data_IF_359957495012
#
_entry.id   IF_359957495012
#
_cell.length_a   1.000
_cell.length_b   1.000
_cell.length_c   1.000
_cell.angle_alpha   90.00
_cell.angle_beta   90.00
_cell.angle_gamma   90.00
#
_symmetry.space_group_name_H-M   'P 1'
#
loop_
_entity.id
_entity.type
_entity.pdbx_description
1 polymer ?
#
# COMPACT_ATOMS: atom_id res chain seq x y z
N UNK A 1 22.31 -6.75 13.32
CA UNK A 1 21.15 -5.80 12.84
C UNK A 1 20.73 -4.60 14.31
N UNK A 2 21.10 -5.34 15.34
CA UNK A 2 20.89 -4.40 16.76
C UNK A 2 21.77 -3.14 16.83
N UNK A 3 23.01 -3.20 16.43
CA UNK A 3 24.23 -1.66 16.22
C UNK A 3 23.49 -1.31 15.42
N UNK A 4 22.96 -1.61 14.59
CA UNK A 4 22.68 -0.83 12.91
C UNK A 4 20.92 -0.13 13.69
N UNK A 5 20.30 -0.82 14.36
CA UNK A 5 19.34 -0.12 14.94
C UNK A 5 19.16 0.96 16.34
N UNK A 6 20.08 0.61 17.16
CA UNK A 6 20.54 1.53 17.92
C UNK A 6 21.51 2.49 17.59
N UNK A 7 22.10 2.32 16.96
CA UNK A 7 22.62 3.65 15.72
C UNK A 7 21.75 4.77 14.99
N UNK A 8 20.41 4.09 14.45
CA UNK A 8 19.68 4.93 13.69
C UNK A 8 18.38 5.33 14.75
N UNK A 9 18.42 4.95 15.84
CA UNK A 9 17.37 5.40 17.09
C UNK A 9 17.96 6.34 17.53
N UNK A 10 18.72 6.30 17.48
CA UNK A 10 20.00 7.87 18.34
C UNK A 10 19.31 9.11 17.76
N UNK A 11 19.18 9.01 16.79
CA UNK A 11 18.32 10.42 15.74
C UNK A 11 17.40 10.37 15.19
N UNK A 12 16.69 9.07 14.98
CA UNK A 12 15.79 8.68 14.74
C UNK A 12 14.31 7.87 14.93
N UNK A 13 12.99 8.36 15.52
CA UNK A 13 12.27 8.16 16.44
C UNK A 13 11.77 6.91 15.92
N UNK A 14 12.18 5.63 16.01
CA UNK A 14 11.41 4.17 15.83
C UNK A 14 10.97 3.62 16.95
N UNK A 15 9.74 3.45 16.37
CA UNK A 15 8.89 2.77 17.31
C UNK A 15 9.31 1.47 17.67
N UNK A 16 9.02 1.01 18.58
CA UNK A 16 9.73 -0.76 19.46
C UNK A 16 8.56 -1.60 18.88
N UNK A 17 7.54 -1.58 17.63
CA UNK A 17 6.89 -2.42 16.84
C UNK A 17 7.68 -2.57 16.24
N UNK A 18 8.08 -1.80 15.38
CA UNK A 18 8.76 -1.59 14.07
C UNK A 18 9.95 -2.19 14.04
N UNK A 19 10.70 -1.78 15.17
CA UNK A 19 11.93 -3.02 15.71
C UNK A 19 11.29 -4.34 15.29
N UNK A 20 10.72 -5.03 16.39
CA UNK A 20 10.63 -6.10 16.51
C UNK A 20 9.89 -6.51 14.63
N UNK A 21 8.79 -5.73 14.63
CA UNK A 21 8.89 -6.46 12.80
C UNK A 21 10.13 -6.68 11.83
N UNK A 22 10.81 -5.73 11.96
CA UNK A 22 12.03 -5.77 11.31
C UNK A 22 13.22 -6.61 11.93
N UNK A 23 13.03 -7.13 12.75
CA UNK A 23 14.30 -8.07 12.99
C UNK A 23 13.47 -9.36 13.20
N UNK A 24 12.29 -9.68 13.31
CA UNK A 24 11.68 -11.31 12.87
C UNK A 24 11.90 -11.22 11.15
N UNK A 25 12.15 -10.49 10.49
CA UNK A 25 12.24 -10.69 9.26
C UNK A 25 13.41 -10.29 8.68
N UNK A 26 14.27 -9.68 9.15
CA UNK A 26 15.90 -9.35 8.45
C UNK A 26 16.69 -10.84 8.20
N UNK A 27 16.09 -11.91 8.88
CA UNK A 27 17.12 -13.09 8.95
C UNK A 27 16.87 -13.65 7.21
N UNK A 28 15.51 -13.56 7.41
CA UNK A 28 14.82 -13.89 5.85
C UNK A 28 15.09 -13.17 4.50
N UNK A 29 15.14 -11.57 5.06
CA UNK A 29 15.00 -10.96 4.10
C UNK A 29 16.53 -10.94 3.56
N UNK A 30 17.65 -10.96 4.38
CA UNK A 30 19.14 -11.03 4.15
C UNK A 30 19.36 -12.47 3.08
N UNK A 31 18.71 -13.66 3.65
CA UNK A 31 19.13 -14.79 2.95
C UNK A 31 18.76 -14.81 1.55
N UNK A 32 17.51 -14.08 0.99
CA UNK A 32 16.87 -13.77 -0.15
C UNK A 32 17.14 -12.49 -1.05
N UNK A 33 18.38 -11.72 0.03
CA UNK A 33 19.12 -10.65 -0.63
C UNK A 33 17.64 -9.48 -0.49
N UNK A 34 16.50 -9.39 -0.14
CA UNK A 34 15.50 -8.46 -0.27
C UNK A 34 15.34 -7.53 0.72
N UNK A 35 15.48 -6.01 -0.14
CA UNK A 35 14.95 -4.84 0.58
C UNK A 35 13.77 -5.03 1.96
N UNK A 36 14.48 -4.62 2.88
CA UNK A 36 13.33 -4.72 4.46
C UNK A 36 13.22 -2.81 4.50
N UNK A 37 12.00 -2.89 4.89
CA UNK A 37 11.00 -1.74 5.08
C UNK A 37 11.33 -1.47 6.69
N UNK A 38 11.96 -0.70 7.31
CA UNK A 38 12.32 -0.09 8.88
C UNK A 38 11.01 0.70 9.45
N UNK A 39 10.33 1.53 8.47
CA UNK A 39 9.70 2.95 8.96
C UNK A 39 8.68 3.33 7.72
N UNK A 40 7.41 2.64 7.48
CA UNK A 40 7.00 3.26 6.43
C UNK A 40 6.58 4.59 5.83
N UNK A 41 6.41 4.98 7.08
CA UNK A 41 6.47 7.06 6.85
C UNK A 41 7.09 7.52 7.81
N UNK A 42 8.24 8.63 7.31
CA UNK A 42 9.06 9.34 7.89
C UNK A 42 8.59 10.52 7.65
N UNK A 43 8.82 11.92 8.85
CA UNK A 43 8.86 13.03 8.42
C UNK A 43 9.54 13.47 8.05
N UNK A 44 9.07 15.02 7.36
CA UNK A 44 10.34 15.83 6.70
C UNK A 44 11.58 15.90 7.54
N UNK A 45 11.33 15.84 8.51
CA UNK A 45 12.14 16.63 9.97
C UNK A 45 13.21 15.44 9.89
N UNK A 46 12.65 14.06 10.10
CA UNK A 46 13.29 12.69 10.36
C UNK A 46 14.23 11.83 8.80
N UNK A 47 13.58 12.52 7.70
CA UNK A 47 14.11 12.20 6.29
C UNK A 47 15.18 13.07 6.51
N UNK A 48 15.78 14.36 6.51
CA UNK A 48 16.61 15.47 6.83
C UNK A 48 17.31 14.86 7.36
N UNK A 49 17.26 14.45 9.15
CA UNK A 49 18.08 14.03 9.52
C UNK A 49 19.06 12.56 9.24
N UNK A 50 18.52 11.77 8.21
CA UNK A 50 18.84 10.99 7.88
C UNK A 50 19.65 11.35 6.65
N UNK A 51 19.00 11.77 6.03
CA UNK A 51 19.87 12.19 4.21
C UNK A 51 21.53 13.10 5.12
N UNK A 52 21.58 13.63 5.92
CA UNK A 52 22.80 14.32 6.56
C UNK A 52 23.53 13.58 6.70
N UNK A 53 23.54 12.43 7.36
CA UNK A 53 23.92 11.08 8.30
C UNK A 53 23.85 9.74 7.19
N UNK A 54 23.27 9.68 5.88
CA UNK A 54 23.23 8.61 4.79
C UNK A 54 24.33 8.32 5.02
N UNK A 55 25.96 8.96 4.79
CA UNK A 55 27.18 7.98 4.44
C UNK A 55 27.40 6.92 5.60
N UNK A 56 26.69 7.23 6.93
CA UNK A 56 27.27 6.07 7.99
C UNK A 56 26.42 4.87 7.83
N UNK A 57 25.42 4.89 6.65
CA UNK A 57 24.53 3.37 6.54
C UNK A 57 24.40 3.04 5.08
N UNK A 58 25.68 2.58 4.34
CA UNK A 58 26.01 1.98 3.24
C UNK A 58 24.62 1.21 3.19
N UNK A 59 23.99 0.54 3.57
CA UNK A 59 22.78 -0.20 3.09
C UNK A 59 21.25 0.16 3.31
N UNK A 60 21.01 1.85 4.19
CA UNK A 60 20.14 2.24 4.01
C UNK A 60 19.80 3.25 3.56
N UNK A 61 18.24 3.63 2.71
CA UNK A 61 18.26 4.44 1.74
C UNK A 61 16.48 4.80 2.33
N UNK A 62 16.54 6.26 2.04
CA UNK A 62 15.04 6.80 2.06
C UNK A 62 14.36 6.19 0.89
N UNK A 63 13.37 6.31 0.29
CA UNK A 63 12.56 5.82 -1.05
C UNK A 63 11.86 6.77 -1.00
N UNK A 64 10.82 6.73 -1.91
CA UNK A 64 9.66 7.01 -2.09
C UNK A 64 8.20 6.16 -2.71
N UNK A 65 7.16 6.25 -2.32
CA UNK A 65 6.16 5.30 -2.24
C UNK A 65 4.94 6.20 -2.52
N UNK A 66 4.33 5.40 -3.70
CA UNK A 66 2.91 6.46 -3.74
C UNK A 66 2.02 5.36 -2.85
N UNK A 67 1.52 5.80 -1.85
CA UNK A 67 0.39 5.61 -1.24
C UNK A 67 -1.33 6.07 -1.98
N UNK A 68 -2.27 4.77 -1.88
CA UNK A 68 -3.42 5.61 -1.66
C UNK A 68 -4.02 6.21 -0.81
N UNK A 69 -4.69 7.20 -0.79
CA UNK A 69 -5.41 8.57 -0.54
C UNK A 69 -6.69 8.32 -0.40
N UNK A 70 -7.69 8.32 0.36
CA UNK A 70 -8.94 8.19 0.19
C UNK A 70 -9.52 9.44 1.29
N UNK A 71 -9.88 10.35 0.10
CA UNK A 71 -10.50 11.63 0.95
C UNK A 71 -11.21 11.80 1.92
N UNK A 72 -12.35 10.54 1.45
CA UNK A 72 -13.53 10.62 2.59
C UNK A 72 -13.28 8.91 2.92
N UNK A 73 -12.41 8.60 3.83
CA UNK A 73 -12.54 7.46 4.22
C UNK A 73 -12.94 6.47 4.69
N UNK A 74 -14.02 6.74 5.70
CA UNK A 74 -15.33 6.60 6.20
C UNK A 74 -16.50 6.43 5.42
N UNK A 75 -16.81 7.47 4.49
CA UNK A 75 -18.13 7.84 3.53
C UNK A 75 -18.07 6.60 2.53
N UNK A 76 -17.02 6.15 1.70
CA UNK A 76 -16.97 5.27 0.56
C UNK A 76 -16.07 4.21 1.08
N UNK A 77 -16.04 3.94 2.54
CA UNK A 77 -15.06 2.74 2.85
C UNK A 77 -15.36 1.33 2.05
N UNK A 78 -17.25 0.76 2.16
CA UNK A 78 -17.64 -0.13 1.66
C UNK A 78 -18.01 0.22 -0.28
N UNK A 79 -18.15 0.68 -0.66
CA UNK A 79 -18.57 1.03 -2.28
C UNK A 79 -16.77 0.97 -2.75
N UNK A 80 -15.73 2.46 -2.36
CA UNK A 80 -14.22 2.47 -3.14
C UNK A 80 -14.14 0.77 -2.72
N UNK A 81 -13.64 0.66 -1.39
CA UNK A 81 -13.03 -0.61 -0.60
C UNK A 81 -11.86 0.29 0.04
N UNK A 82 -10.61 -0.51 -0.53
CA UNK A 82 -9.17 -0.32 0.20
C UNK A 82 -8.43 -1.22 -0.67
N UNK A 83 -6.81 -0.89 -0.55
CA UNK A 83 -5.95 -1.10 -1.40
C UNK A 83 -4.78 -1.84 0.24
N UNK A 84 -4.11 -3.18 -0.02
CA UNK A 84 -3.71 -3.47 0.91
C UNK A 84 -2.04 -4.59 0.07
N UNK A 85 -1.16 -4.96 1.12
CA UNK A 85 -0.59 -5.85 0.19
C UNK A 85 -1.29 -7.16 0.31
N UNK A 86 -0.84 -8.19 -1.03
CA UNK A 86 -1.18 -9.16 -1.13
C UNK A 86 -1.05 -10.26 -0.10
N UNK A 87 -2.15 -10.95 0.37
CA UNK A 87 -1.82 -12.77 1.12
C UNK A 87 -0.97 -13.61 0.45
N UNK A 88 -0.50 -14.46 0.72
CA UNK A 88 -0.17 -15.77 0.39
C UNK A 88 -0.62 -16.11 -0.81
N UNK A 89 -2.03 -16.31 -0.50
CA UNK A 89 -3.12 -16.81 -1.88
C UNK A 89 -3.18 -16.15 -2.83
N UNK A 90 -3.71 -15.01 -2.68
CA UNK A 90 -3.09 -14.26 -4.04
C UNK A 90 -2.17 -13.41 -4.47
N UNK A 91 -1.10 -13.81 -3.76
CA UNK A 91 0.23 -14.21 -4.47
C UNK A 91 0.34 -15.22 -5.67
N UNK A 92 0.00 -15.90 -5.13
CA UNK A 92 0.37 -17.39 -6.30
C UNK A 92 -1.17 -17.23 -6.61
N UNK A 93 -2.32 -16.93 -7.08
CA UNK A 93 -3.55 -16.13 -8.46
C UNK A 93 -2.64 -15.44 -9.16
N UNK A 94 -2.07 -14.29 -8.37
CA UNK A 94 -1.22 -13.41 -9.22
C UNK A 94 -0.32 -13.74 -9.79
N UNK A 95 0.63 -15.20 -9.32
CA UNK A 95 1.70 -15.65 -9.80
C UNK A 95 1.07 -16.46 -11.05
N UNK A 96 0.50 -17.47 -11.01
CA UNK A 96 -0.38 -18.33 -12.38
C UNK A 96 -1.02 -17.35 -13.43
N UNK A 97 -2.04 -16.13 -12.87
CA UNK A 97 -2.49 -15.17 -14.03
C UNK A 97 -1.44 -14.91 -14.64
N UNK A 98 -0.36 -14.36 -14.02
CA UNK A 98 1.34 -13.95 -14.78
C UNK A 98 2.29 -14.71 -15.51
N UNK A 99 2.34 -15.57 -15.23
CA UNK A 99 2.61 -17.01 -16.16
C UNK A 99 2.40 -16.99 -16.99
N UNK A 100 0.96 -17.00 -17.07
CA UNK A 100 0.63 -16.93 -18.49
C UNK A 100 0.64 -15.57 -19.49
N UNK A 101 0.83 -14.57 -18.76
CA UNK A 101 0.89 -13.57 -19.75
C UNK A 101 2.28 -13.21 -19.79
N UNK A 102 3.50 -13.29 -19.38
CA UNK A 102 4.88 -13.00 -19.43
C UNK A 102 5.38 -11.69 -19.35
N UNK A 103 4.40 -10.55 -18.78
CA UNK A 103 5.21 -9.18 -18.63
C UNK A 103 5.38 -8.45 -17.26
N UNK A 104 5.46 -9.51 -16.26
CA UNK A 104 5.52 -8.81 -15.08
C UNK A 104 7.05 -9.73 -14.77
N UNK A 105 7.70 -8.75 -13.74
CA UNK A 105 9.39 -9.49 -13.34
C UNK A 105 8.65 -9.49 -12.30
N UNK A 106 9.23 -10.23 -11.42
CA UNK A 106 8.57 -11.41 -9.76
C UNK A 106 9.63 -10.42 -9.03
N UNK A 107 10.40 -9.36 -9.49
CA UNK A 107 10.99 -8.93 -8.53
C UNK A 107 10.61 -8.25 -7.61
N UNK A 108 9.57 -7.93 -7.54
CA UNK A 108 8.98 -6.75 -6.79
C UNK A 108 7.19 -6.86 -5.80
N UNK A 109 7.68 -8.12 -5.46
CA UNK A 109 6.13 -8.51 -4.46
C UNK A 109 6.24 -8.10 -2.94
N UNK A 110 6.99 -7.09 -2.59
CA UNK A 110 7.50 -6.56 -1.59
C UNK A 110 6.45 -5.02 -1.61
N UNK A 111 6.70 -4.76 -2.94
CA UNK A 111 5.78 -2.95 -3.00
C UNK A 111 4.73 -3.37 -3.79
N UNK A 112 4.08 -4.50 -3.89
CA UNK A 112 2.86 -4.92 -4.68
C UNK A 112 1.64 -4.53 -4.10
N UNK A 113 1.32 -3.58 -4.50
CA UNK A 113 -0.61 -3.45 -3.58
C UNK A 113 -1.61 -3.83 -4.74
N UNK A 114 -2.62 -4.27 -4.23
CA UNK A 114 -3.68 -4.88 -4.82
C UNK A 114 -5.26 -4.06 -4.18
N UNK A 115 -6.08 -3.73 -4.84
CA UNK A 115 -7.35 -3.72 -4.52
C UNK A 115 -7.92 -5.02 -3.76
N UNK A 116 -8.63 -4.98 -2.50
CA UNK A 116 -8.76 -6.01 -1.40
C UNK A 116 -10.45 -5.97 -1.84
N UNK A 117 -10.84 -5.29 -1.85
CA UNK A 117 -12.81 -4.93 -1.40
C UNK A 117 -12.78 -3.92 -2.65
N UNK A 118 -14.28 -4.07 -2.98
CA UNK A 118 -15.19 -2.51 -3.40
C UNK A 118 -14.75 -2.72 -5.08
N UNK A 119 -14.75 -1.32 -5.53
CA UNK A 119 -14.35 -0.55 -6.78
C UNK A 119 -12.65 -0.80 -6.79
N UNK A 120 -11.90 -0.84 -5.87
CA UNK A 120 -10.29 -0.95 -6.26
C UNK A 120 -9.93 -2.63 -6.19
N UNK A 121 -11.07 -3.26 -5.58
CA UNK A 121 -10.23 -4.84 -6.21
C UNK A 121 -11.41 -5.19 -7.43
N UNK A 122 -12.47 -4.38 -7.93
CA UNK A 122 -13.29 -5.23 -9.23
C UNK A 122 -12.55 -3.95 -10.51
N UNK A 123 -11.63 -3.43 -10.10
CA UNK A 123 -11.29 -2.29 -11.19
C UNK A 123 -9.58 -2.41 -11.20
N UNK A 124 -9.24 -3.42 -10.89
CA UNK A 124 -7.90 -3.11 -10.56
C UNK A 124 -6.99 -2.91 -11.43
N UNK A 125 -7.00 -3.87 -12.40
CA UNK A 125 -6.61 -3.69 -13.76
C UNK A 125 -6.51 -2.54 -14.57
N UNK A 126 -7.50 -1.51 -14.42
CA UNK A 126 -7.74 -0.32 -15.13
C UNK A 126 -6.83 0.69 -14.19
N UNK A 127 -6.86 0.29 -12.70
CA UNK A 127 -6.28 1.44 -11.43
C UNK A 127 -5.03 1.53 -11.16
N UNK A 128 -4.45 0.03 -11.54
CA UNK A 128 -2.73 -0.48 -11.43
C UNK A 128 -1.49 0.56 -11.86
N UNK A 129 -2.07 0.18 -13.68
CA UNK A 129 -0.91 0.66 -14.78
C UNK A 129 -0.02 -0.23 -14.95
N UNK A 130 1.07 -0.20 -15.04
CA UNK A 130 2.05 -1.00 -15.48
C UNK A 130 3.37 -0.89 -14.85
N UNK A 131 3.85 -1.47 -14.08
CA UNK A 131 5.22 -1.14 -13.70
C UNK A 131 6.46 -0.88 -14.67
N UNK A 132 7.18 -0.20 -14.29
CA UNK A 132 8.50 0.41 -14.84
C UNK A 132 9.47 -0.63 -13.87
N UNK A 133 10.14 -0.83 -15.03
CA UNK A 133 12.05 -1.82 -14.92
C UNK A 133 13.04 -0.99 -14.59
N UNK A 134 13.57 -1.30 -13.77
CA UNK A 134 15.22 -0.76 -13.59
C UNK A 134 16.02 -1.51 -13.61
N UNK A 135 17.17 -1.67 -14.58
CA UNK A 135 18.62 -2.36 -13.94
C UNK A 135 19.14 -1.86 -13.41
N UNK A 136 19.57 -2.46 -12.47
CA UNK A 136 20.88 -1.87 -11.84
C UNK A 136 22.22 -3.05 -11.60
N UNK A 137 23.36 -2.71 -11.99
CA UNK A 137 24.54 -3.10 -12.04
C UNK A 137 25.17 -3.41 -10.84
N UNK A 138 25.51 -4.22 -10.66
CA UNK A 138 26.31 -4.57 -9.37
C UNK A 138 27.46 -4.94 -9.50
N UNK A 139 28.36 -4.69 -8.62
CA UNK A 139 29.90 -5.59 -8.74
C UNK A 139 29.19 -6.78 -7.65
N UNK A 140 30.70 -7.73 -7.41
CA UNK A 140 30.60 -9.16 -6.41
C UNK A 140 30.36 -8.84 -5.25
N UNK A 141 30.43 -7.29 -4.78
CA UNK A 141 30.36 -7.03 -3.31
C UNK A 141 28.79 -6.43 -3.29
N UNK A 142 28.60 -6.21 -4.25
CA UNK A 142 26.81 -5.76 -4.07
C UNK A 142 26.73 -4.32 -3.91
N UNK A 143 28.15 -3.71 -4.88
CA UNK A 143 27.65 -1.96 -4.98
C UNK A 143 27.05 -1.80 -6.26
N UNK A 144 26.44 -0.61 -6.62
CA UNK A 144 26.34 -0.30 -7.58
C UNK A 144 26.98 0.29 -8.52
N UNK A 145 27.25 -0.05 -9.77
CA UNK A 145 28.08 -0.10 -11.08
C UNK A 145 27.14 1.30 -11.77
N UNK A 146 25.86 0.66 -11.59
CA UNK A 146 25.39 1.46 -12.68
C UNK A 146 24.06 1.54 -12.92
N UNK A 147 22.97 2.08 -12.96
CA UNK A 147 21.43 2.30 -13.25
C UNK A 147 20.92 2.33 -14.98
N UNK A 148 20.23 1.48 -15.03
CA UNK A 148 20.04 1.70 -16.36
C UNK A 148 17.90 1.13 -16.14
N UNK A 149 17.31 2.36 -16.70
CA UNK A 149 15.52 2.47 -16.79
C UNK A 149 15.22 1.52 -17.86
N UNK A 150 15.15 0.51 -18.13
CA UNK A 150 14.45 -0.34 -19.01
C UNK A 150 13.19 -0.19 -19.22
N UNK A 151 12.57 0.20 -18.75
CA UNK A 151 10.97 0.45 -19.14
C UNK A 151 10.51 1.92 -17.76
N UNK A 152 9.50 2.76 -18.40
CA UNK A 152 9.07 3.89 -17.77
C UNK A 152 7.57 3.04 -16.87
N UNK A 153 7.33 3.22 -15.69
CA UNK A 153 6.34 3.39 -15.40
C UNK A 153 4.90 3.89 -16.12
N UNK A 154 3.84 2.83 -16.17
CA UNK A 154 2.74 3.76 -17.03
C UNK A 154 1.49 4.13 -16.03
N UNK A 155 0.94 5.23 -15.52
CA UNK A 155 0.00 5.26 -14.47
C UNK A 155 -1.54 4.93 -15.01
N UNK A 156 -1.92 4.36 -14.03
CA UNK A 156 -3.19 3.73 -14.24
C UNK A 156 -4.33 4.34 -14.74
N UNK A 157 -5.37 4.13 -15.06
CA UNK A 157 -6.67 4.88 -15.67
C UNK A 157 -7.35 5.71 -14.25
N UNK A 158 -8.24 6.71 -14.78
CA UNK A 158 -8.98 7.39 -14.20
C UNK A 158 -10.09 6.34 -13.50
N UNK A 159 -11.09 6.23 -12.63
CA UNK A 159 -12.64 5.47 -12.30
C UNK A 159 -13.16 6.72 -12.13
N UNK A 160 -14.38 6.80 -12.99
CA UNK A 160 -15.37 7.88 -13.10
C UNK A 160 -17.00 7.14 -12.91
N UNK A 161 -16.88 7.63 -11.29
CA UNK A 161 -18.26 7.07 -11.22
C UNK A 161 -19.50 7.39 -10.83
N UNK A 162 -20.85 7.17 -10.85
CA UNK A 162 -21.89 7.92 -10.43
C UNK A 162 -22.43 7.86 -9.08
N UNK A 163 -21.37 7.50 -7.83
CA UNK A 163 -21.48 7.51 -6.60
C UNK A 163 -21.74 8.97 -6.30
N UNK A 164 -22.80 9.72 -5.13
CA UNK A 164 -22.82 10.93 -5.12
C UNK A 164 -22.12 11.23 -3.94
N UNK A 165 -21.50 12.40 -3.68
CA UNK A 165 -20.46 12.19 -1.95
C UNK A 165 -21.98 12.88 -1.20
N UNK A 166 -22.83 13.77 -1.33
CA UNK A 166 -24.04 14.24 -0.52
C UNK A 166 -24.86 13.36 -0.36
N UNK A 167 -25.34 12.21 -1.41
CA UNK A 167 -26.03 11.40 -0.10
C UNK A 167 -25.67 9.99 0.56
N UNK A 168 -24.53 10.12 -0.04
CA UNK A 168 -23.56 8.85 0.51
C UNK A 168 -23.29 9.40 2.45
N UNK A 169 -23.15 11.31 2.20
CA UNK A 169 -22.90 11.75 3.87
C UNK A 169 -24.17 11.78 4.83
N UNK A 170 -25.31 11.83 3.79
CA UNK A 170 -26.88 11.98 4.31
C UNK A 170 -27.09 10.56 4.83
N UNK A 171 -27.01 9.30 3.98
CA UNK A 171 -27.25 7.66 4.65
C UNK A 171 -26.12 7.55 5.70
N UNK A 172 -24.76 8.23 5.81
CA UNK A 172 -23.50 7.57 6.84
C UNK A 172 -24.34 8.55 8.39
N UNK A 173 -25.35 9.77 8.19
CA UNK A 173 -25.64 10.56 8.94
C UNK A 173 -27.01 9.66 9.47
N UNK A 174 -27.74 9.37 8.38
CA UNK A 174 -28.81 8.80 9.04
C UNK A 174 -29.01 7.49 9.75
N UNK A 175 -27.67 6.50 9.30
CA UNK A 175 -27.86 5.32 10.25
C UNK A 175 -27.04 5.94 11.17
N UNK A 176 -26.06 6.89 11.84
CA UNK A 176 -25.39 6.56 12.81
C UNK A 176 -24.66 5.68 13.49
N UNK A 177 -23.40 4.90 12.78
CA UNK A 177 -23.27 3.65 12.96
C UNK A 177 -23.91 2.47 13.55
N UNK A 178 -25.59 2.79 13.05
CA UNK A 178 -26.55 1.40 13.24
C UNK A 178 -26.46 0.77 12.26
N UNK A 179 -26.25 -0.52 12.09
CA UNK A 179 -26.26 -1.49 11.33
C UNK A 179 -27.10 -1.47 10.30
N UNK A 180 -26.80 -1.35 9.04
CA UNK A 180 -27.69 -1.40 7.90
C UNK A 180 -26.68 -0.89 6.76
N UNK A 181 -28.06 -0.95 5.54
CA UNK A 181 -27.45 -0.43 4.09
C UNK A 181 -28.36 0.23 3.51
N UNK A 182 -27.90 1.32 2.52
CA UNK A 182 -29.00 2.90 1.84
C UNK A 182 -28.00 2.35 0.64
N UNK A 183 -29.03 1.95 -0.74
CA UNK A 183 -28.99 1.98 -1.98
C UNK A 183 -29.97 3.00 -2.34
N UNK A 184 -29.40 4.10 -3.94
CA UNK A 184 -30.19 5.09 -4.05
C UNK A 184 -29.84 4.30 -5.50
N UNK A 185 -30.88 4.23 -6.36
CA UNK A 185 -30.85 4.31 -8.18
C UNK A 185 -30.91 5.37 -8.69
N UNK A 186 -30.97 5.96 -9.83
CA UNK A 186 -31.78 7.10 -10.60
C UNK A 186 -32.47 6.27 -11.12
N UNK A 187 -33.34 6.45 -11.35
CA UNK A 187 -34.35 5.55 -12.34
C UNK A 187 -34.37 5.78 -14.09
N UNK A 188 -33.53 6.86 -14.18
CA UNK A 188 -34.12 7.45 -15.42
C UNK A 188 -32.42 6.69 -16.76
N UNK A 189 -31.67 6.12 -15.49
CA UNK A 189 -30.42 5.35 -16.46
C UNK A 189 -29.77 4.56 -15.34
N UNK A 190 -30.50 3.89 -14.72
CA UNK A 190 -30.17 2.70 -13.50
C UNK A 190 -28.75 3.30 -13.00
N UNK A 191 -27.94 4.45 -13.09
CA UNK A 191 -27.08 4.38 -12.24
C UNK A 191 -27.16 4.28 -10.47
N UNK A 192 -26.15 3.94 -9.90
CA UNK A 192 -25.97 3.73 -8.60
C UNK A 192 -25.77 4.99 -8.07
N UNK A 193 -26.20 6.27 -7.34
CA UNK A 193 -26.21 7.35 -6.56
C UNK A 193 -25.42 7.16 -5.52
N UNK A 194 -26.01 6.03 -5.06
CA UNK A 194 -25.65 5.54 -3.29
C UNK A 194 -25.52 4.14 -3.30
N UNK A 195 -24.45 3.59 -2.56
CA UNK A 195 -24.14 2.64 -1.95
C UNK A 195 -23.80 2.46 -1.01
N UNK A 196 -24.06 2.60 0.18
CA UNK A 196 -23.75 2.94 1.55
C UNK A 196 -23.82 1.87 2.55
N UNK A 197 -22.89 1.00 3.42
CA UNK A 197 -22.95 0.52 4.65
C UNK A 197 -22.65 0.98 5.70
N UNK A 198 -23.14 0.18 6.84
CA UNK A 198 -22.51 0.96 8.10
C UNK A 198 -22.54 -0.57 9.07
N UNK A 199 -21.63 -0.80 9.56
CA UNK A 199 -20.53 0.32 10.51
C UNK A 199 -19.74 0.59 9.35
N UNK A 200 -18.85 1.76 9.62
CA UNK A 200 -17.94 2.20 8.28
C UNK A 200 -16.53 1.66 8.92
N UNK A 201 -15.56 1.55 7.99
CA UNK A 201 -13.88 1.50 8.43
C UNK A 201 -13.04 2.23 7.80
N UNK A 202 -11.76 2.90 8.77
CA UNK A 202 -11.28 3.86 8.01
C UNK A 202 -10.06 3.60 7.04
N UNK A 203 -10.44 3.28 5.93
CA UNK A 203 -9.82 2.85 4.94
C UNK A 203 -8.27 3.01 4.69
N UNK A 204 -8.05 4.51 5.22
CA UNK A 204 -6.58 5.18 4.52
C UNK A 204 -5.83 4.24 5.84
N UNK A 205 -6.19 3.64 7.23
CA UNK A 205 -5.52 2.73 7.76
C UNK A 205 -5.21 2.02 7.14
N UNK A 206 -6.09 1.05 7.10
CA UNK A 206 -5.84 -0.30 6.14
C UNK A 206 -4.87 0.22 4.89
N UNK A 207 -4.44 0.72 4.28
CA UNK A 207 -4.03 1.44 3.03
C UNK A 207 -2.21 0.87 3.45
N UNK A 208 -2.59 1.81 4.15
CA UNK A 208 -0.86 2.02 4.85
C UNK A 208 -0.15 1.22 5.62
N UNK A 209 -1.44 0.18 6.22
CA UNK A 209 -0.79 -0.98 7.12
C UNK A 209 -1.94 -0.53 8.33
N UNK A 210 -1.81 -1.71 8.60
CA UNK A 210 -2.87 -1.80 9.93
C UNK A 210 -2.25 -2.45 10.72
N UNK A 211 -2.36 -2.74 12.06
CA UNK A 211 -1.48 -3.50 12.61
C UNK A 211 -2.62 -4.84 13.37
N UNK A 212 -2.29 -5.76 13.49
CA UNK A 212 -2.74 -7.27 13.55
C UNK A 212 -4.44 -6.64 14.36
N UNK A 213 -3.70 -6.35 15.83
CA UNK A 213 -4.83 -5.73 16.62
C UNK A 213 -5.72 -4.99 16.27
N UNK A 214 -5.56 -3.85 15.44
CA UNK A 214 -6.63 -2.78 15.76
C UNK A 214 -6.91 -3.55 14.31
N UNK A 215 -6.67 -4.54 13.49
CA UNK A 215 -7.40 -5.09 12.46
C UNK A 215 -8.46 -5.62 13.02
N UNK A 216 -8.18 -6.72 14.24
CA UNK A 216 -9.32 -7.36 14.63
C UNK A 216 -10.45 -6.97 15.57
N UNK A 217 -9.75 -5.55 16.15
CA UNK A 217 -11.34 -4.51 16.52
C UNK A 217 -12.11 -4.15 15.26
N UNK A 218 -11.94 -4.56 14.31
CA UNK A 218 -12.67 -3.71 13.09
C UNK A 218 -13.70 -5.21 12.76
N UNK A 219 -13.41 -6.06 13.19
CA UNK A 219 -14.23 -7.15 12.54
C UNK A 219 -14.98 -7.71 13.70
#
# INVERSE_FOLDING_TARGET
PDDFLLRLSSFLEIDEEDKKVFLSQFEKAKALNKELTLKQSISDEDKAKFLVRSHMFENAYVGKRYLRNYLYPKIFSHSIGYVGKPNEDELDEIYELKSLNRKINFTYTNQLIIGKTGLEFTYEDILTGEFGNNLREVDARGRTLGEKISSAPIIGNNLYTSLDLKSHQAAHKALNNRKGAVVAIDIKDGSIVTLFSSPTFPTNQLANGILQKDFDELL
#
